data_IF_600704092592
#
_entry.id   IF_600704092592
#
_cell.length_a   1.000
_cell.length_b   1.000
_cell.length_c   1.000
_cell.angle_alpha   90.00
_cell.angle_beta   90.00
_cell.angle_gamma   90.00
#
_symmetry.space_group_name_H-M   'P 1'
#
loop_
_entity.id
_entity.type
_entity.pdbx_description
1 polymer ?
#
# COMPACT_ATOMS: atom_id res chain seq x y z
N UNK A 1 8.16 -18.11 -0.25
CA UNK A 1 9.32 -17.25 -1.04
C UNK A 1 9.74 -17.85 -1.80
N UNK A 2 10.20 -17.29 -2.98
CA UNK A 2 10.58 -17.61 -4.65
C UNK A 2 9.28 -17.97 -5.18
N UNK A 3 7.96 -17.35 -4.70
CA UNK A 3 7.17 -17.17 -5.66
C UNK A 3 7.16 -15.88 -6.71
N UNK A 4 6.73 -16.10 -7.79
CA UNK A 4 6.54 -14.69 -8.72
C UNK A 4 5.49 -14.19 -8.76
N UNK A 5 5.54 -12.72 -8.04
CA UNK A 5 3.83 -12.38 -7.81
C UNK A 5 3.28 -11.82 -9.37
N UNK A 6 2.49 -12.23 -9.62
CA UNK A 6 1.97 -11.69 -10.74
C UNK A 6 1.36 -10.43 -11.11
N UNK A 7 0.56 -10.42 -10.03
CA UNK A 7 -0.48 -8.99 -9.51
C UNK A 7 -0.51 -8.79 -8.47
N UNK A 8 -0.49 -7.89 -7.47
CA UNK A 8 -1.10 -7.84 -6.39
C UNK A 8 -1.75 -6.09 -6.16
N UNK A 9 -2.71 -5.66 -5.73
CA UNK A 9 -3.38 -4.33 -5.13
C UNK A 9 -4.12 -4.66 -4.14
N UNK A 10 -4.37 -3.29 -3.51
CA UNK A 10 -5.63 -2.87 -2.29
C UNK A 10 -6.43 -2.46 -3.08
N UNK A 11 -7.69 -3.21 -2.72
CA UNK A 11 -8.76 -2.24 -2.78
C UNK A 11 -9.61 -2.02 -1.71
N UNK A 12 -10.08 -0.76 -2.03
CA UNK A 12 -10.54 0.17 -1.29
C UNK A 12 -11.88 0.72 -1.59
N UNK A 13 -12.70 0.67 0.12
CA UNK A 13 -13.91 1.04 -0.71
C UNK A 13 -14.66 2.51 -0.13
N UNK A 14 -15.08 3.21 -0.67
CA UNK A 14 -15.70 4.36 -0.90
C UNK A 14 -16.18 4.89 0.88
N UNK A 15 -16.02 5.57 1.57
CA UNK A 15 -17.15 5.88 2.71
C UNK A 15 -17.50 6.99 2.87
N UNK A 16 -17.37 8.06 1.71
CA UNK A 16 -17.71 9.44 1.60
C UNK A 16 -17.49 10.14 -0.20
N UNK A 17 -18.38 11.16 -0.41
CA UNK A 17 -18.03 10.99 -2.12
C UNK A 17 -16.75 12.22 -2.05
N UNK A 18 -15.67 12.12 -2.22
CA UNK A 18 -14.73 12.79 -2.34
C UNK A 18 -14.04 12.76 -3.67
N UNK A 19 -14.20 14.27 -4.54
CA UNK A 19 -13.47 14.19 -5.95
C UNK A 19 -12.10 15.12 -5.87
N UNK A 20 -11.63 15.92 -4.98
CA UNK A 20 -10.11 16.72 -5.30
C UNK A 20 -9.60 15.18 -5.90
N UNK A 21 -8.44 16.11 -6.40
CA UNK A 21 -7.36 15.67 -6.61
C UNK A 21 -6.71 15.11 -5.60
N UNK A 22 -6.15 13.53 -5.85
CA UNK A 22 -4.59 13.20 -5.30
C UNK A 22 -3.86 12.67 -6.10
N UNK A 23 -2.47 13.26 -5.36
CA UNK A 23 -1.50 12.31 -5.81
C UNK A 23 -0.55 11.93 -4.51
N UNK A 24 -0.34 10.33 -4.66
CA UNK A 24 -0.27 9.11 -3.46
C UNK A 24 1.15 8.30 -4.40
N UNK A 25 1.37 8.22 -3.54
CA UNK A 25 2.88 6.98 -3.41
C UNK A 25 2.80 5.90 -2.42
N UNK A 26 2.78 5.06 -2.66
CA UNK A 26 2.73 3.59 -1.98
C UNK A 26 3.92 2.81 -2.42
N UNK A 27 4.32 2.87 -0.83
CA UNK A 27 5.69 1.85 -0.44
C UNK A 27 5.15 0.72 0.55
N UNK A 28 6.04 -0.38 0.61
CA UNK A 28 5.97 -1.49 1.44
C UNK A 28 6.92 -1.29 2.84
N UNK A 29 6.75 -1.52 3.82
CA UNK A 29 7.64 -1.67 5.25
C UNK A 29 8.59 -2.79 4.79
N UNK A 30 9.88 -2.14 4.74
CA UNK A 30 11.16 -3.47 4.13
C UNK A 30 11.59 -3.97 5.39
N UNK A 31 11.02 -4.88 5.90
CA UNK A 31 11.21 -5.92 6.82
C UNK A 31 10.92 -6.71 6.19
N UNK A 32 11.40 -8.33 7.30
CA UNK A 32 10.88 -9.65 7.06
C UNK A 32 9.65 -9.75 7.59
N UNK A 33 9.11 -9.18 8.83
CA UNK A 33 7.67 -9.33 9.31
C UNK A 33 7.37 -8.09 9.90
N UNK A 34 6.54 -7.71 9.66
CA UNK A 34 6.27 -5.77 10.08
C UNK A 34 5.32 -6.03 11.39
N UNK A 35 5.92 -5.27 12.37
CA UNK A 35 5.28 -5.29 13.32
C UNK A 35 4.61 -4.17 13.83
N UNK A 36 3.50 -4.80 14.65
CA UNK A 36 2.44 -3.97 15.20
C UNK A 36 2.56 -2.43 15.23
N UNK A 37 1.85 -1.50 14.60
CA UNK A 37 2.05 -0.16 15.08
C UNK A 37 1.52 0.24 16.48
N UNK A 38 2.13 1.30 16.80
CA UNK A 38 2.51 1.81 18.53
C UNK A 38 1.80 3.12 18.27
N UNK A 39 1.77 3.77 19.73
CA UNK A 39 1.34 4.97 20.10
C UNK A 39 2.69 5.77 19.90
N UNK A 40 4.12 5.44 19.46
CA UNK A 40 4.96 5.90 19.67
C UNK A 40 5.18 7.23 18.14
N UNK A 41 5.73 7.98 18.70
CA UNK A 41 5.73 9.35 17.92
C UNK A 41 6.58 8.71 16.33
N UNK A 42 6.07 9.35 15.53
CA UNK A 42 6.49 8.63 13.90
C UNK A 42 6.48 7.79 13.93
N UNK A 43 5.99 6.64 14.48
CA UNK A 43 5.94 4.97 14.12
C UNK A 43 5.50 4.26 12.89
N UNK A 44 4.86 5.22 12.34
CA UNK A 44 4.27 4.55 10.79
C UNK A 44 5.66 5.58 9.95
N UNK A 45 5.73 6.64 9.90
CA UNK A 45 6.83 7.49 9.16
C UNK A 45 8.69 7.09 9.02
N UNK A 46 8.90 6.23 10.31
CA UNK A 46 10.36 5.78 10.72
C UNK A 46 10.14 4.73 9.98
N UNK A 47 9.53 3.98 9.28
CA UNK A 47 9.45 2.37 8.99
C UNK A 47 10.45 2.52 7.60
N UNK A 48 11.30 1.75 7.75
CA UNK A 48 12.36 1.34 6.30
C UNK A 48 11.18 1.30 5.64
N UNK A 49 11.71 1.90 4.19
CA UNK A 49 10.62 1.42 3.05
C UNK A 49 11.56 0.73 1.71
N UNK A 50 10.34 -0.08 1.15
CA UNK A 50 11.15 -0.90 -0.48
C UNK A 50 11.62 0.47 -1.06
N UNK A 51 12.16 -0.03 -1.98
CA UNK A 51 13.08 0.78 -3.09
C UNK A 51 11.74 0.95 -4.10
N UNK A 52 11.27 -0.43 -4.34
CA UNK A 52 9.74 -0.03 -5.17
C UNK A 52 8.76 0.61 -4.51
N UNK A 53 7.95 1.37 -5.29
CA UNK A 53 7.22 2.11 -5.14
C UNK A 53 6.11 2.59 -6.27
N UNK A 54 5.34 2.28 -6.23
CA UNK A 54 3.82 2.93 -7.36
C UNK A 54 3.04 3.75 -7.12
N UNK A 55 3.04 4.79 -7.86
CA UNK A 55 2.46 6.23 -8.00
C UNK A 55 1.23 6.02 -8.19
N UNK A 56 -0.06 6.59 -7.60
CA UNK A 56 -1.20 6.06 -7.79
C UNK A 56 -1.78 7.66 -7.91
N UNK A 57 -2.92 7.94 -8.63
CA UNK A 57 -3.84 9.16 -9.01
C UNK A 57 -5.03 8.60 -8.94
N UNK A 58 -5.84 7.95 -8.24
CA UNK A 58 -6.94 7.51 -8.35
C UNK A 58 -8.38 8.49 -8.63
N UNK A 59 -8.93 8.13 -9.63
CA UNK A 59 -9.68 8.83 -9.80
C UNK A 59 -11.43 8.85 -9.13
N UNK A 60 -11.46 10.38 -9.02
CA UNK A 60 -12.67 10.44 -8.08
C UNK A 60 -13.74 9.28 -7.50
N UNK A 61 -13.91 9.17 -6.12
CA UNK A 61 -14.96 8.55 -5.95
C UNK A 61 -16.60 8.78 -5.70
N UNK A 62 -17.07 8.99 -6.48
CA UNK A 62 -18.40 9.89 -6.59
C UNK A 62 -19.77 8.87 -5.58
N UNK A 63 -19.38 7.59 -5.34
CA UNK A 63 -20.83 6.97 -4.21
C UNK A 63 -20.17 6.35 -3.46
N UNK A 64 -20.72 6.80 -2.12
CA UNK A 64 -20.13 5.66 -1.20
C UNK A 64 -20.81 4.16 -1.04
N UNK A 65 -19.94 3.35 -0.69
CA UNK A 65 -19.59 2.45 -0.97
C UNK A 65 -18.82 1.56 -2.03
N UNK A 66 -18.85 2.17 -2.90
CA UNK A 66 -18.31 1.86 -3.87
C UNK A 66 -16.52 0.95 -3.68
N UNK A 67 -16.54 0.03 -4.63
CA UNK A 67 -15.16 -0.97 -4.74
C UNK A 67 -14.64 -0.66 -5.75
N UNK A 68 -15.03 -0.26 -6.64
CA UNK A 68 -14.25 -0.77 -8.27
C UNK A 68 -13.22 -0.66 -8.58
N UNK A 69 -12.74 -0.14 -9.75
CA UNK A 69 -11.31 0.16 -10.45
C UNK A 69 -10.85 1.75 -9.77
N UNK A 70 -11.67 2.60 -9.39
CA UNK A 70 -11.31 4.26 -8.96
C UNK A 70 -11.17 3.85 -7.57
N UNK A 71 -11.48 2.63 -6.66
CA UNK A 71 -11.22 2.56 -5.09
C UNK A 71 -9.69 1.66 -5.63
N UNK A 72 -9.03 1.20 -5.97
CA UNK A 72 -8.34 0.17 -6.11
C UNK A 72 -6.95 0.39 -6.60
N UNK A 73 -5.88 0.42 -6.29
CA UNK A 73 -4.55 1.01 -6.27
C UNK A 73 -3.97 0.16 -7.78
N UNK A 74 -2.92 1.22 -8.24
CA UNK A 74 -2.36 0.19 -9.64
C UNK A 74 -1.81 -1.22 -8.92
N UNK A 75 -1.34 -1.96 -10.19
CA UNK A 75 -0.45 -3.16 -9.94
C UNK A 75 1.12 -2.54 -8.54
N UNK A 76 1.10 -3.47 -7.33
CA UNK A 76 2.07 -3.51 -6.28
C UNK A 76 3.07 -4.66 -6.51
N UNK A 77 2.67 -5.83 -7.52
CA UNK A 77 3.57 -6.71 -7.32
C UNK A 77 4.99 -6.56 -7.24
N UNK A 78 5.46 -5.30 -7.57
CA UNK A 78 7.31 -5.08 -7.49
C UNK A 78 7.27 -4.55 -6.05
N UNK A 79 6.78 -4.17 -5.45
CA UNK A 79 6.45 -3.96 -3.46
C UNK A 79 6.38 -5.23 -3.37
N UNK A 80 5.53 -5.70 -3.52
CA UNK A 80 5.37 -7.06 -3.24
C UNK A 80 6.58 -8.24 -3.01
N UNK A 81 6.55 -8.26 -4.47
CA UNK A 81 7.97 -9.03 -4.67
C UNK A 81 9.79 -8.47 -4.21
N UNK A 82 9.72 -7.24 -3.68
CA UNK A 82 10.78 -6.96 -2.87
C UNK A 82 10.75 -7.63 -1.58
N UNK A 83 9.39 -7.44 -1.09
CA UNK A 83 9.33 -8.04 0.52
C UNK A 83 9.51 -9.44 0.44
N UNK A 84 9.15 -10.05 -0.32
CA UNK A 84 8.81 -11.66 -0.33
C UNK A 84 10.03 -12.37 -0.67
N UNK A 85 11.02 -11.37 -1.32
CA UNK A 85 12.63 -11.99 -1.68
C UNK A 85 13.83 -11.60 -0.51
N UNK A 86 13.09 -11.14 0.19
CA UNK A 86 14.18 -11.02 1.55
C UNK A 86 14.54 -12.01 1.94
N UNK A 87 15.38 -12.06 2.89
CA UNK A 87 16.02 -13.74 3.39
C UNK A 87 15.46 -14.31 4.55
N UNK A 88 14.72 -13.21 5.21
CA UNK A 88 14.10 -13.53 6.47
C UNK A 88 12.79 -13.82 6.16
N UNK A 89 11.98 -13.33 5.26
CA UNK A 89 10.53 -13.67 4.67
C UNK A 89 10.09 -15.30 4.79
N UNK A 90 9.16 -15.80 5.39
CA UNK A 90 8.84 -16.31 5.97
C UNK A 90 7.13 -16.59 5.34
N UNK A 91 6.01 -17.81 5.50
CA UNK A 91 4.95 -17.43 5.13
C UNK A 91 4.12 -17.42 6.66
N UNK A 92 2.92 -16.44 6.27
CA UNK A 92 1.87 -15.89 7.49
C UNK A 92 3.00 -14.71 8.41
N UNK A 93 4.07 -13.86 7.78
CA UNK A 93 4.55 -13.07 8.31
C UNK A 93 4.01 -11.82 8.19
N UNK A 94 3.31 -10.66 8.77
CA UNK A 94 2.80 -10.05 7.90
C UNK A 94 3.94 -8.50 6.81
N UNK A 95 2.86 -7.66 6.29
CA UNK A 95 3.52 -7.12 5.61
C UNK A 95 2.28 -5.50 5.67
N UNK A 96 3.18 -4.22 6.14
CA UNK A 96 2.47 -3.03 6.06
C UNK A 96 2.90 -2.38 4.50
N UNK A 97 1.89 -1.65 4.52
CA UNK A 97 1.65 -0.62 3.04
C UNK A 97 1.74 0.70 3.76
N UNK A 98 2.60 1.40 3.05
CA UNK A 98 2.86 3.08 3.28
C UNK A 98 2.57 3.92 2.39
N UNK A 99 1.21 4.64 2.23
CA UNK A 99 0.46 5.50 1.36
C UNK A 99 0.57 6.67 1.95
N UNK A 100 1.94 7.61 1.18
CA UNK A 100 1.73 9.29 1.21
C UNK A 100 1.61 10.09 0.36
N UNK A 101 1.23 11.26 0.58
CA UNK A 101 1.19 12.23 -0.76
C UNK A 101 0.48 13.40 -0.06
N UNK A 102 -1.05 14.29 -1.48
CA UNK A 102 -1.39 14.81 -0.81
C UNK A 102 -3.11 14.98 -1.73
N UNK A 103 -3.94 15.58 -1.05
CA UNK A 103 -5.27 15.44 -1.88
C UNK A 103 -6.37 15.01 -0.88
N UNK A 104 -7.49 14.74 -1.21
CA UNK A 104 -8.71 14.08 0.01
C UNK A 104 -9.14 12.92 -0.56
N UNK A 105 -9.50 11.62 -0.31
CA UNK A 105 -9.91 10.22 0.01
C UNK A 105 -10.84 10.15 1.20
#
# INVERSE_FOLDING_TARGET
KGAIITSAYIQFQANEVKTGAASLLIQGDNTDDASPFTTASFNVSSLPRTTASTAWTPDPWTTVGDHGLAERTPDLSAIVQEIINRSGWAALNDMAFLITGTGTR
#
